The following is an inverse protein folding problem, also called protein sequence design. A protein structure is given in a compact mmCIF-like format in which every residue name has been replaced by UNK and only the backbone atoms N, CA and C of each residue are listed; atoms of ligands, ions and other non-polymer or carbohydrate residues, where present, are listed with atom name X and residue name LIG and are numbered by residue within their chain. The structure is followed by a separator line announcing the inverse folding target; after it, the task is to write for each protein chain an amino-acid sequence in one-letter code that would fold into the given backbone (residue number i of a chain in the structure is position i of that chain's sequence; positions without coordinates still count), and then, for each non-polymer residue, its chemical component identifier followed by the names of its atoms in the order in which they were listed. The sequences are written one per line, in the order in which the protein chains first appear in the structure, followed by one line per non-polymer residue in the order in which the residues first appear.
data_IF_126822062362
#
_entry.id   IF_126822062362
#
_cell.length_a   1.000
_cell.length_b   1.000
_cell.length_c   1.000
_cell.angle_alpha   90.00
_cell.angle_beta   90.00
_cell.angle_gamma   90.00
#
_symmetry.space_group_name_H-M   'P 1'
#
loop_
_entity.id
_entity.type
_entity.pdbx_description
1 polymer ?
#
# COMPACT_ATOMS: atom_id res chain seq x y z
N UNK A 1 -11.67 1.77 -24.79
CA UNK A 1 -12.02 3.29 -24.19
C UNK A 1 -11.69 3.33 -22.66
N UNK A 2 -10.91 4.25 -22.31
CA UNK A 2 -10.28 4.61 -20.69
C UNK A 2 -10.72 5.85 -19.91
N UNK A 3 -10.81 5.85 -18.45
CA UNK A 3 -11.46 6.91 -18.22
C UNK A 3 -10.64 7.22 -17.18
N UNK A 4 -10.28 8.52 -16.98
CA UNK A 4 -9.70 9.45 -15.77
C UNK A 4 -10.41 10.33 -14.85
N UNK A 5 -9.93 10.12 -13.91
CA UNK A 5 -11.04 11.16 -12.77
C UNK A 5 -10.61 12.51 -13.55
N UNK A 6 -12.00 13.35 -13.11
CA UNK A 6 -11.23 15.39 -12.74
C UNK A 6 -10.89 15.84 -11.75
N UNK A 7 -10.41 16.98 -11.34
CA UNK A 7 -10.25 17.40 -10.09
C UNK A 7 -11.67 17.47 -8.97
N UNK A 8 -12.97 17.06 -9.73
CA UNK A 8 -14.24 17.16 -8.90
C UNK A 8 -14.61 15.77 -8.88
N UNK A 9 -13.34 14.67 -9.43
CA UNK A 9 -13.26 13.06 -8.95
C UNK A 9 -14.69 12.75 -9.97
N UNK A 10 -15.20 13.31 -11.06
CA UNK A 10 -16.31 12.90 -12.14
C UNK A 10 -15.40 12.08 -13.30
N UNK A 11 -15.80 11.14 -13.74
CA UNK A 11 -15.30 10.57 -14.95
C UNK A 11 -15.05 11.54 -16.13
N UNK A 12 -14.02 11.30 -16.77
CA UNK A 12 -13.85 12.08 -18.45
C UNK A 12 -12.97 10.81 -19.04
N UNK A 13 -13.77 10.83 -20.03
CA UNK A 13 -13.59 9.94 -21.23
C UNK A 13 -12.11 10.31 -21.87
N UNK A 14 -11.34 9.43 -21.94
CA UNK A 14 -9.96 9.71 -22.49
C UNK A 14 -9.84 8.37 -23.77
N UNK A 15 -10.17 9.38 -24.84
CA UNK A 15 -10.27 8.88 -26.50
C UNK A 15 -9.28 9.35 -27.58
N UNK A 16 -8.46 8.60 -27.96
CA UNK A 16 -7.34 8.90 -28.81
C UNK A 16 -6.86 10.00 -28.81
N UNK A 17 -6.14 10.06 -27.64
CA UNK A 17 -5.18 11.06 -27.27
C UNK A 17 -6.14 12.40 -26.21
N UNK A 18 -7.54 12.22 -26.66
CA UNK A 18 -8.31 14.01 -25.80
C UNK A 18 -9.34 13.33 -24.62
N UNK A 19 -9.19 14.51 -23.68
CA UNK A 19 -10.15 14.50 -22.91
C UNK A 19 -11.34 14.66 -23.09
N UNK A 20 -12.32 14.34 -22.75
CA UNK A 20 -14.05 14.56 -22.80
C UNK A 20 -14.77 14.60 -21.68
N UNK A 21 -15.49 15.34 -21.06
CA UNK A 21 -16.52 15.69 -20.07
C UNK A 21 -18.02 14.99 -20.67
N UNK A 22 -18.53 14.87 -19.67
CA UNK A 22 -20.05 14.14 -20.08
C UNK A 22 -20.96 15.34 -19.77
N UNK A 23 -21.41 15.88 -21.21
CA UNK A 23 -22.59 17.16 -21.03
C UNK A 23 -23.44 16.19 -21.07
N UNK A 24 -24.41 15.45 -21.50
CA UNK A 24 -25.33 14.99 -20.88
C UNK A 24 -25.33 13.69 -21.08
N UNK A 25 -26.64 12.98 -20.50
CA UNK A 25 -27.46 11.25 -20.55
C UNK A 25 -28.74 11.25 -20.93
N UNK A 26 -28.53 10.30 -21.77
CA UNK A 26 -30.11 10.33 -22.37
C UNK A 26 -30.19 8.77 -22.17
N UNK A 27 -31.38 7.97 -21.66
CA UNK A 27 -31.44 6.41 -21.80
C UNK A 27 -29.94 5.81 -21.67
N UNK A 28 -29.63 5.10 -22.91
CA UNK A 28 -28.16 4.37 -22.92
C UNK A 28 -27.46 5.21 -23.43
N UNK A 29 -27.62 6.32 -23.95
CA UNK A 29 -26.75 7.15 -24.73
C UNK A 29 -26.11 8.12 -23.78
N UNK A 30 -25.03 8.13 -23.49
CA UNK A 30 -24.50 9.45 -23.28
C UNK A 30 -23.02 10.49 -24.32
N UNK A 31 -23.47 11.92 -24.41
CA UNK A 31 -22.41 12.22 -25.00
C UNK A 31 -21.65 13.26 -24.33
N UNK A 32 -20.29 13.50 -25.25
CA UNK A 32 -19.11 13.74 -23.89
C UNK A 32 -18.90 14.83 -25.08
N UNK A 33 -18.64 15.97 -24.48
CA UNK A 33 -17.49 17.20 -25.47
C UNK A 33 -16.05 17.38 -24.47
N UNK A 34 -15.38 17.61 -25.41
CA UNK A 34 -13.72 18.19 -25.09
C UNK A 34 -14.00 19.08 -23.82
N UNK A 35 -13.10 18.64 -23.12
CA UNK A 35 -12.69 19.44 -22.01
C UNK A 35 -11.84 20.76 -22.32
N UNK A 36 -11.39 20.64 -23.12
CA UNK A 36 -10.80 21.80 -24.46
C UNK A 36 -11.34 22.72 -24.73
N UNK A 37 -12.53 23.92 -24.55
CA UNK A 37 -13.21 24.60 -24.74
C UNK A 37 -13.18 25.10 -26.23
N UNK A 38 -11.83 25.25 -26.75
CA UNK A 38 -11.95 25.26 -27.71
C UNK A 38 -12.40 24.32 -29.24
N UNK A 39 -12.74 23.21 -28.52
CA UNK A 39 -13.02 22.37 -29.77
C UNK A 39 -14.53 21.89 -29.36
N UNK A 40 -15.70 21.87 -30.61
CA UNK A 40 -16.75 21.76 -30.66
C UNK A 40 -17.20 20.57 -30.64
N UNK A 41 -16.41 19.49 -31.01
CA UNK A 41 -16.69 18.26 -31.44
C UNK A 41 -16.88 17.24 -30.20
N UNK A 42 -17.87 16.38 -30.63
CA UNK A 42 -18.50 15.39 -29.56
C UNK A 42 -18.15 14.07 -29.48
N UNK A 43 -18.36 13.06 -28.54
CA UNK A 43 -18.27 11.41 -28.67
C UNK A 43 -19.48 11.10 -28.35
N UNK A 44 -20.47 10.09 -29.22
CA UNK A 44 -21.41 9.46 -28.42
C UNK A 44 -21.09 8.32 -27.84
N UNK A 45 -21.12 7.40 -26.80
CA UNK A 45 -21.33 6.77 -26.63
C UNK A 45 -22.63 5.72 -26.24
N UNK A 46 -23.35 4.65 -26.72
CA UNK A 46 -24.05 3.47 -26.03
C UNK A 46 -23.98 2.70 -25.64
N UNK A 47 -24.48 2.04 -24.64
CA UNK A 47 -24.27 0.59 -24.39
C UNK A 47 -22.97 0.16 -23.63
N UNK A 48 -22.18 1.73 -23.79
CA UNK A 48 -20.88 1.63 -22.86
C UNK A 48 -19.52 1.50 -24.59
N UNK A 49 -20.23 1.91 -26.20
CA UNK A 49 -19.84 1.67 -27.22
C UNK A 49 -19.45 3.10 -27.59
N UNK A 50 -18.77 3.48 -28.33
CA UNK A 50 -18.30 4.53 -28.92
C UNK A 50 -19.15 4.13 -29.99
N UNK A 51 -20.78 5.20 -30.62
CA UNK A 51 -21.50 5.02 -32.34
C UNK A 51 -21.28 6.06 -32.66
N UNK A 52 -20.50 7.49 -32.03
CA UNK A 52 -20.31 8.15 -33.30
C UNK A 52 -18.69 9.31 -32.57
N UNK A 53 -18.10 9.69 -33.54
CA UNK A 53 -16.94 10.16 -33.11
C UNK A 53 -16.57 11.52 -34.22
N UNK A 54 -15.99 13.02 -33.76
CA UNK A 54 -15.47 13.90 -34.79
C UNK A 54 -14.67 13.36 -35.72
N UNK A 55 -14.43 13.89 -36.52
CA UNK A 55 -13.53 13.16 -38.21
C UNK A 55 -12.33 14.01 -37.12
N UNK A 56 -11.20 13.04 -37.75
CA UNK A 56 -9.47 13.98 -37.70
C UNK A 56 -9.28 15.76 -37.92
N UNK A 57 -10.08 15.52 -38.73
CA UNK A 57 -9.49 17.38 -39.56
C UNK A 57 -10.95 18.33 -38.38
N UNK A 58 -11.63 17.66 -37.66
CA UNK A 58 -12.70 18.64 -37.04
C UNK A 58 -11.95 19.04 -35.51
N UNK A 59 -10.71 19.33 -35.48
CA UNK A 59 -10.09 19.37 -33.83
C UNK A 59 -9.15 20.64 -34.44
N UNK A 60 -9.73 21.80 -33.22
CA UNK A 60 -8.79 22.62 -33.86
C UNK A 60 -7.05 22.73 -32.79
N UNK A 61 -7.52 21.47 -32.16
CA UNK A 61 -5.94 21.74 -31.06
C UNK A 61 -5.30 20.22 -31.85
N UNK A 62 -4.02 20.09 -30.91
CA UNK A 62 -3.54 18.55 -31.06
C UNK A 62 -3.87 17.94 -29.90
N UNK A 63 -3.65 16.71 -29.49
CA UNK A 63 -3.14 15.72 -28.90
C UNK A 63 -2.34 16.29 -27.67
N UNK A 64 -1.73 16.27 -26.46
CA UNK A 64 -1.17 16.98 -25.76
C UNK A 64 -0.95 15.33 -24.62
N UNK A 65 0.33 14.48 -24.60
CA UNK A 65 0.24 13.49 -24.08
C UNK A 65 0.81 13.58 -22.79
N UNK A 66 1.95 14.95 -22.73
CA UNK A 66 2.19 15.11 -20.94
C UNK A 66 1.23 15.72 -20.26
N UNK A 67 0.08 16.30 -20.60
CA UNK A 67 -1.06 16.76 -20.31
C UNK A 67 -1.56 15.40 -19.49
N UNK A 68 -1.85 14.36 -20.79
CA UNK A 68 -2.75 13.57 -19.96
C UNK A 68 -1.53 12.36 -19.38
N UNK A 69 -0.43 12.26 -19.53
CA UNK A 69 0.22 11.03 -18.60
C UNK A 69 0.52 12.41 -17.32
N UNK A 70 0.55 13.45 -16.97
CA UNK A 70 0.01 14.05 -16.08
C UNK A 70 -0.53 13.44 -14.90
N UNK A 71 -1.85 13.87 -15.86
CA UNK A 71 -3.30 13.68 -15.05
C UNK A 71 -3.43 12.34 -14.60
N UNK A 72 -3.01 11.56 -15.20
CA UNK A 72 -3.28 9.86 -15.02
C UNK A 72 -2.35 9.77 -13.81
N UNK A 73 -1.46 10.53 -13.84
CA UNK A 73 -0.24 10.00 -12.69
C UNK A 73 -0.30 10.16 -11.00
N UNK A 74 -1.37 11.90 -11.09
CA UNK A 74 -1.82 12.39 -10.10
C UNK A 74 -2.72 11.38 -9.34
N UNK A 75 -4.01 10.95 -10.75
CA UNK A 75 -4.79 10.08 -9.89
C UNK A 75 -4.31 8.96 -9.57
N UNK A 76 -3.38 8.08 -9.40
CA UNK A 76 -2.53 7.02 -9.29
C UNK A 76 -2.42 7.51 -8.20
N UNK A 77 -1.77 8.66 -7.55
CA UNK A 77 -1.44 9.19 -6.20
C UNK A 77 -2.56 9.08 -5.37
N UNK A 78 -3.64 9.46 -5.81
CA UNK A 78 -5.09 10.02 -5.22
C UNK A 78 -5.69 8.50 -4.99
N UNK A 79 -5.46 7.70 -5.85
CA UNK A 79 -6.17 6.50 -5.60
C UNK A 79 -5.51 5.62 -4.75
N UNK A 80 -4.32 5.66 -4.76
CA UNK A 80 -3.31 5.43 -3.60
C UNK A 80 -3.33 6.39 -2.39
N UNK A 81 -3.19 7.06 -2.17
CA UNK A 81 -3.67 7.89 -1.45
C UNK A 81 -4.73 7.31 -0.29
N UNK A 82 -6.01 6.62 -1.27
CA UNK A 82 -7.37 6.72 -0.44
C UNK A 82 -7.30 5.08 0.11
N UNK A 83 -6.10 4.40 -0.42
CA UNK A 83 -6.56 3.12 -0.01
C UNK A 83 -4.92 2.86 0.89
N UNK A 84 -4.47 3.40 0.96
CA UNK A 84 -3.10 3.23 1.51
C UNK A 84 -2.52 4.39 3.03
N UNK A 85 -1.90 3.69 4.01
CA UNK A 85 -1.44 4.96 4.67
C UNK A 85 -0.06 5.00 4.61
N UNK A 86 0.51 4.57 3.52
CA UNK A 86 1.72 5.15 3.22
C UNK A 86 2.23 6.55 3.50
N UNK A 87 3.55 6.93 3.33
CA UNK A 87 4.12 8.18 3.68
C UNK A 87 3.78 8.86 2.37
N UNK A 88 3.60 9.82 2.31
CA UNK A 88 3.37 10.99 1.05
C UNK A 88 4.54 10.75 0.07
N UNK A 89 5.66 10.86 0.67
CA UNK A 89 7.01 10.24 0.06
C UNK A 89 6.86 8.64 -0.71
N UNK A 90 6.28 7.65 -0.17
CA UNK A 90 6.24 6.61 -0.72
C UNK A 90 5.76 6.42 -1.73
N UNK A 91 4.20 7.04 -1.83
CA UNK A 91 2.93 7.20 -3.07
C UNK A 91 4.05 7.57 -3.94
N UNK A 92 4.55 8.92 -3.87
CA UNK A 92 4.99 9.70 -4.90
C UNK A 92 6.35 8.78 -5.16
N UNK A 93 6.85 8.34 -4.57
CA UNK A 93 7.96 7.43 -5.40
C UNK A 93 7.49 6.23 -6.30
N UNK A 94 6.70 6.11 -5.59
CA UNK A 94 5.86 4.39 -6.51
C UNK A 94 5.38 4.87 -7.75
N UNK A 95 4.72 5.86 -8.53
CA UNK A 95 4.35 6.49 -9.44
C UNK A 95 5.70 6.86 -10.33
N UNK A 96 6.27 5.79 -11.72
CA UNK A 96 6.75 6.25 -12.38
C UNK A 96 6.05 6.94 -12.96
N UNK A 97 6.86 8.10 -13.46
CA UNK A 97 6.66 9.25 -14.87
C UNK A 97 7.79 8.75 -16.02
N UNK A 98 7.22 8.60 -17.22
CA UNK A 98 7.92 7.98 -18.37
C UNK A 98 8.69 9.22 -18.38
N UNK A 99 9.75 8.73 -18.67
CA UNK A 99 10.91 9.77 -19.55
C UNK A 99 10.32 10.51 -20.48
N UNK A 100 10.31 11.90 -20.42
CA UNK A 100 9.60 12.84 -21.61
C UNK A 100 8.59 13.84 -20.85
N UNK A 101 8.40 13.80 -20.14
CA UNK A 101 7.60 14.60 -19.06
C UNK A 101 8.51 15.26 -17.65
N UNK A 102 9.26 15.50 -17.89
CA UNK A 102 10.35 15.32 -16.67
C UNK A 102 9.86 16.97 -16.25
N UNK A 103 10.08 17.90 -17.28
CA UNK A 103 9.96 19.42 -17.24
C UNK A 103 8.94 19.96 -17.03
N UNK A 104 7.47 18.88 -16.56
CA UNK A 104 6.23 19.18 -16.14
C UNK A 104 5.37 18.65 -15.09
N UNK A 105 7.23 17.88 -14.41
CA UNK A 105 6.76 17.20 -13.20
C UNK A 105 5.90 18.28 -12.19
N UNK A 106 4.28 18.01 -11.63
CA UNK A 106 3.71 18.38 -10.38
C UNK A 106 4.59 18.59 -9.22
N UNK A 107 4.81 20.14 -8.51
CA UNK A 107 5.86 19.96 -7.43
C UNK A 107 5.00 18.80 -6.48
N UNK A 108 6.22 18.67 -5.67
CA UNK A 108 6.27 17.35 -4.68
C UNK A 108 5.93 18.07 -4.10
N UNK A 109 5.36 19.27 -3.18
CA UNK A 109 4.65 19.77 -2.25
C UNK A 109 3.61 19.79 -2.52
N UNK A 110 3.28 20.01 -3.68
CA UNK A 110 1.44 19.99 -4.16
C UNK A 110 1.18 18.63 -3.97
N UNK A 111 1.84 17.79 -4.82
CA UNK A 111 1.75 16.28 -4.49
C UNK A 111 1.26 15.68 -3.24
N UNK A 112 2.29 15.99 -1.95
CA UNK A 112 1.87 16.16 -0.47
C UNK A 112 0.84 16.70 -0.56
N UNK A 113 0.65 17.95 -0.58
CA UNK A 113 -1.08 18.21 -0.02
C UNK A 113 -2.16 17.91 -0.51
N UNK A 114 -2.08 17.16 -1.95
CA UNK A 114 -3.01 16.64 -2.60
C UNK A 114 -3.66 15.72 -1.43
N UNK A 115 -2.18 14.52 -1.30
CA UNK A 115 -2.10 13.44 -0.79
C UNK A 115 -3.20 13.31 0.80
N UNK A 116 -2.85 14.46 1.38
CA UNK A 116 -3.61 14.73 2.65
C UNK A 116 -4.65 14.89 2.57
N UNK A 117 -5.35 16.25 1.36
CA UNK A 117 -6.37 16.42 0.97
C UNK A 117 -7.61 15.32 1.11
N UNK A 118 -7.01 14.37 0.00
CA UNK A 118 -7.67 13.02 -0.06
C UNK A 118 -8.13 12.44 0.67
N UNK A 119 -6.87 11.76 1.53
CA UNK A 119 -7.07 11.34 3.03
C UNK A 119 -7.90 11.97 3.69
N UNK A 120 -8.05 13.46 4.16
CA UNK A 120 -9.06 13.99 5.23
C UNK A 120 -10.59 14.29 4.29
N UNK A 121 -10.73 13.90 3.29
CA UNK A 121 -11.92 14.07 2.66
C UNK A 121 -12.65 12.80 2.73
N UNK A 122 -12.05 11.63 2.74
CA UNK A 122 -12.21 10.37 2.30
C UNK A 122 -12.56 9.76 3.83
N UNK A 123 -12.00 10.34 4.84
CA UNK A 123 -11.56 9.44 6.68
C UNK A 123 -10.87 8.42 6.43
N UNK A 124 -10.23 8.02 5.15
CA UNK A 124 -9.54 6.72 4.54
C UNK A 124 -8.81 6.41 6.22
N UNK A 125 -8.11 7.17 7.08
CA UNK A 125 -6.70 7.12 7.51
C UNK A 125 -7.52 7.59 8.98
N UNK A 126 -7.49 7.63 10.08
CA UNK A 126 -7.33 8.19 11.53
C UNK A 126 -6.53 9.37 11.18
N UNK A 127 -6.51 10.24 12.02
CA UNK A 127 -5.11 11.24 11.83
C UNK A 127 -4.18 10.73 12.94
N UNK A 128 -2.63 10.80 11.85
CA UNK A 128 -1.82 10.55 12.18
C UNK A 128 -1.32 11.20 13.94
N UNK A 129 -1.46 9.95 15.14
CA UNK A 129 -1.63 10.79 16.13
C UNK A 129 0.27 11.51 16.67
N UNK A 130 0.57 12.65 17.00
CA UNK A 130 1.45 13.15 17.60
C UNK A 130 2.14 12.65 18.90
N UNK A 131 1.22 12.14 20.32
CA UNK A 131 1.45 11.66 20.93
C UNK A 131 1.02 10.25 21.39
N UNK A 132 1.59 9.35 22.47
CA UNK A 132 0.69 8.32 22.84
C UNK A 132 -0.63 8.63 23.14
N UNK A 133 -0.89 9.40 24.43
CA UNK A 133 -2.12 9.86 24.60
C UNK A 133 -3.45 10.57 23.32
N UNK A 134 -3.24 11.02 22.48
CA UNK A 134 -3.99 10.76 21.32
C UNK A 134 -4.36 9.72 20.15
N UNK A 135 -3.46 8.73 20.58
CA UNK A 135 -3.53 7.27 20.28
C UNK A 135 -4.86 7.09 20.22
N UNK A 136 -6.02 6.80 19.17
CA UNK A 136 -7.34 6.46 19.48
C UNK A 136 -7.46 5.12 18.34
N UNK A 137 -7.12 3.75 18.87
CA UNK A 137 -6.98 2.57 17.65
C UNK A 137 -8.55 2.18 17.29
N UNK A 138 -8.69 2.58 16.51
CA UNK A 138 -10.33 1.92 15.81
C UNK A 138 -10.27 0.72 15.38
N UNK A 139 -11.58 -0.24 15.51
CA UNK A 139 -12.03 -1.40 15.64
C UNK A 139 -11.31 -2.12 14.41
N UNK A 140 -10.65 -0.70 13.09
CA UNK A 140 -10.02 -1.74 11.49
C UNK A 140 -8.76 -2.03 12.09
N UNK A 141 -8.16 -1.39 12.55
CA UNK A 141 -6.53 -1.64 13.28
C UNK A 141 -6.37 -2.62 14.59
N UNK A 142 -7.72 -2.94 15.15
CA UNK A 142 -7.80 -4.30 15.99
C UNK A 142 -8.15 -5.77 15.82
N UNK A 143 -7.85 -5.98 14.41
CA UNK A 143 -8.23 -6.90 13.70
C UNK A 143 -7.45 -7.56 12.72
N UNK A 144 -7.30 -8.95 12.55
CA UNK A 144 -6.49 -9.57 11.39
C UNK A 144 -6.59 -8.81 9.78
N UNK A 145 -6.25 -9.35 9.09
CA UNK A 145 -6.64 -9.08 7.81
C UNK A 145 -8.04 -10.06 7.06
N UNK A 146 -7.92 -10.89 7.90
CA UNK A 146 -9.02 -12.47 8.16
C UNK A 146 -9.95 -11.40 9.12
N UNK A 147 -10.39 -10.71 9.67
CA UNK A 147 -11.35 -9.70 10.40
C UNK A 147 -11.08 -10.85 12.18
N UNK A 148 -10.29 -11.36 12.29
CA UNK A 148 -10.36 -12.34 14.29
C UNK A 148 -9.51 -10.67 15.07
N UNK A 149 -9.61 -11.21 16.19
CA UNK A 149 -9.43 -10.34 17.13
C UNK A 149 -7.85 -10.59 17.35
N UNK A 150 -7.03 -9.29 16.91
CA UNK A 150 -5.45 -9.31 16.59
C UNK A 150 -4.98 -8.30 18.08
N UNK A 151 -5.34 -7.01 18.15
CA UNK A 151 -5.19 -6.40 19.33
C UNK A 151 -5.86 -7.00 20.79
N UNK A 152 -4.75 -7.69 21.74
CA UNK A 152 -5.47 -8.44 22.18
C UNK A 152 -5.09 -7.69 24.19
N UNK A 153 -4.47 -6.72 23.61
CA UNK A 153 -3.98 -5.91 24.76
C UNK A 153 -3.54 -4.56 25.07
N UNK A 154 -4.16 -3.48 25.42
CA UNK A 154 -3.91 -2.35 25.84
C UNK A 154 -4.10 -1.35 26.79
N UNK A 155 -3.19 -1.23 27.32
CA UNK A 155 -2.48 -0.63 28.61
C UNK A 155 -3.61 0.68 28.58
N UNK A 156 -3.95 1.85 27.43
CA UNK A 156 -4.51 2.65 28.09
C UNK A 156 -3.54 4.04 27.46
N UNK A 157 -4.36 4.86 27.50
CA UNK A 157 -3.43 6.48 27.51
C UNK A 157 -2.34 6.55 28.24
N UNK A 158 -1.34 6.11 29.03
CA UNK A 158 -0.11 6.08 29.40
C UNK A 158 1.37 6.99 28.77
N UNK A 159 1.75 7.18 29.30
CA UNK A 159 3.28 7.83 28.32
C UNK A 159 4.00 5.97 28.11
N UNK A 160 3.75 5.13 28.78
CA UNK A 160 4.42 3.86 28.85
C UNK A 160 2.87 2.87 28.16
N UNK A 161 2.57 3.05 27.36
CA UNK A 161 1.49 2.54 26.74
C UNK A 161 2.48 1.10 26.17
N UNK A 162 1.59 0.15 26.40
CA UNK A 162 1.85 -1.01 25.69
C UNK A 162 0.82 -1.61 25.16
N UNK A 163 0.74 -2.19 23.59
CA UNK A 163 0.26 -2.36 22.97
C UNK A 163 0.73 -4.32 22.75
N UNK A 164 -0.21 -5.15 22.74
CA UNK A 164 0.44 -6.57 22.49
C UNK A 164 -0.89 -7.55 21.26
N UNK A 165 -0.38 -7.56 20.22
CA UNK A 165 -0.63 -8.05 18.93
C UNK A 165 -0.54 -9.10 19.11
N UNK A 166 -1.77 -10.35 19.24
CA UNK A 166 -1.67 -12.07 18.93
C UNK A 166 -2.93 -12.29 18.46
N UNK A 167 -2.73 -13.31 18.31
CA UNK A 167 -4.44 -14.32 17.82
C UNK A 167 -4.01 -15.36 18.95
N UNK A 168 -5.58 -15.83 18.89
CA UNK A 168 -6.00 -16.79 19.80
C UNK A 168 -4.60 -18.33 19.78
N UNK A 169 -4.73 -18.54 18.08
CA UNK A 169 -3.92 -19.62 17.55
C UNK A 169 -2.37 -19.27 17.86
N UNK A 170 -2.18 -18.13 17.87
CA UNK A 170 -0.32 -17.94 18.10
C UNK A 170 -0.44 -17.82 19.85
N UNK A 171 -0.78 -17.63 20.69
CA UNK A 171 -1.13 -17.78 21.82
C UNK A 171 -1.27 -19.56 22.57
N UNK A 172 -2.35 -20.30 21.55
CA UNK A 172 -1.90 -21.55 22.03
C UNK A 172 -0.75 -22.44 21.19
N UNK A 173 -0.01 -21.90 20.19
CA UNK A 173 1.16 -22.02 20.10
C UNK A 173 1.93 -21.77 21.19
N UNK A 174 2.01 -21.01 21.46
CA UNK A 174 2.62 -20.26 22.85
C UNK A 174 2.81 -21.39 24.24
N UNK A 175 1.74 -21.60 24.34
CA UNK A 175 1.55 -22.58 25.26
C UNK A 175 2.07 -23.86 24.67
N UNK A 176 2.08 -24.56 23.56
CA UNK A 176 2.31 -25.66 23.53
C UNK A 176 3.70 -25.86 23.31
N UNK A 177 4.48 -24.64 22.77
CA UNK A 177 5.74 -24.93 22.90
C UNK A 177 6.98 -24.51 23.76
N UNK A 178 7.50 -25.81 23.99
CA UNK A 178 9.01 -25.87 25.16
C UNK A 178 10.30 -25.00 24.96
N UNK A 179 9.88 -23.98 23.81
CA UNK A 179 11.01 -23.35 23.15
C UNK A 179 10.64 -21.66 22.88
N UNK A 180 10.81 -20.78 23.47
CA UNK A 180 10.59 -19.56 23.00
C UNK A 180 11.70 -18.73 22.87
N UNK A 181 11.93 -18.54 21.70
CA UNK A 181 13.05 -16.94 21.36
C UNK A 181 12.20 -15.90 21.42
N UNK A 182 12.75 -14.66 21.96
CA UNK A 182 12.27 -13.60 22.97
C UNK A 182 13.07 -12.52 22.15
N UNK A 183 12.98 -11.46 21.42
CA UNK A 183 14.00 -10.37 20.54
C UNK A 183 13.19 -9.07 21.00
N UNK A 184 13.84 -7.95 20.87
CA UNK A 184 13.48 -6.79 20.99
C UNK A 184 14.19 -5.57 20.24
N UNK A 185 13.75 -4.86 19.13
CA UNK A 185 14.37 -4.21 18.02
C UNK A 185 13.98 -2.73 18.22
N UNK A 186 14.94 -1.63 18.33
CA UNK A 186 14.19 -0.20 17.89
C UNK A 186 14.65 0.11 16.63
N UNK A 187 14.65 -0.93 15.93
CA UNK A 187 14.55 -0.35 14.22
C UNK A 187 13.00 -0.51 13.96
N UNK A 188 12.61 0.07 13.06
CA UNK A 188 11.00 -0.18 12.13
C UNK A 188 10.08 -0.05 13.62
N UNK A 189 10.34 0.86 14.39
CA UNK A 189 9.74 0.58 15.54
C UNK A 189 8.16 2.35 14.93
N UNK A 190 7.39 2.65 15.07
CA UNK A 190 6.72 3.86 14.95
C UNK A 190 7.41 4.56 16.39
N UNK A 191 7.40 5.99 16.03
CA UNK A 191 8.03 7.08 16.53
C UNK A 191 7.71 7.48 17.76
N UNK A 192 6.04 6.77 17.97
CA UNK A 192 5.39 6.77 19.39
C UNK A 192 5.71 6.26 20.69
N UNK A 193 6.73 4.82 19.88
CA UNK A 193 6.91 3.80 20.95
C UNK A 193 8.40 3.54 20.60
N UNK A 194 8.52 3.10 21.82
CA UNK A 194 10.75 3.22 22.23
C UNK A 194 10.70 1.79 21.20
N UNK A 195 10.33 0.72 21.39
CA UNK A 195 10.99 -0.60 21.09
C UNK A 195 9.82 -1.44 20.82
N UNK A 196 9.91 -2.40 19.87
CA UNK A 196 9.67 -3.61 19.28
C UNK A 196 9.84 -4.70 19.91
N UNK A 197 9.21 -5.54 20.66
CA UNK A 197 9.24 -6.69 21.43
C UNK A 197 8.69 -7.56 20.90
N UNK A 198 9.56 -9.34 20.31
CA UNK A 198 8.97 -10.52 19.33
C UNK A 198 9.11 -11.59 20.13
N UNK A 199 8.01 -12.31 20.10
CA UNK A 199 8.12 -13.91 20.62
C UNK A 199 8.28 -14.57 19.65
N UNK A 200 8.89 -15.36 19.60
CA UNK A 200 8.96 -16.12 18.44
C UNK A 200 8.40 -17.94 19.07
N UNK A 201 8.10 -18.61 18.51
CA UNK A 201 7.91 -20.33 18.63
C UNK A 201 8.53 -20.95 17.69
N UNK A 202 9.86 -21.91 18.25
CA UNK A 202 9.84 -22.81 16.86
C UNK A 202 8.80 -23.98 16.79
N UNK A 203 8.51 -23.91 15.33
CA UNK A 203 7.26 -25.08 15.12
C UNK A 203 8.24 -26.03 14.34
N UNK A 204 8.32 -27.05 15.12
CA UNK A 204 9.31 -28.51 14.70
C UNK A 204 8.85 -28.55 13.19
N UNK A 205 10.05 -28.91 13.13
CA UNK A 205 11.03 -30.05 11.81
C UNK A 205 12.38 -30.74 11.51
N UNK A 206 13.03 -30.08 12.80
CA UNK A 206 14.21 -30.62 12.66
C UNK A 206 14.70 -31.84 13.95
N UNK A 207 14.76 -32.90 12.78
CA UNK A 207 14.49 -34.57 13.09
C UNK A 207 16.18 -34.67 13.46
N UNK A 208 17.01 -33.80 12.95
CA UNK A 208 18.87 -33.20 13.38
C UNK A 208 19.26 -32.23 12.80
N UNK A 209 19.78 -31.21 13.89
CA UNK A 209 20.66 -29.74 13.55
C UNK A 209 19.56 -28.77 13.64
N UNK A 210 19.26 -28.11 14.61
CA UNK A 210 18.64 -26.96 14.99
C UNK A 210 19.54 -25.82 14.55
N UNK A 211 18.59 -25.38 13.59
CA UNK A 211 19.24 -23.42 12.69
C UNK A 211 20.01 -23.07 14.18
N UNK A 212 20.34 -22.39 13.99
CA UNK A 212 21.33 -21.23 15.36
C UNK A 212 20.41 -20.52 15.18
N UNK A 213 19.55 -20.51 16.74
CA UNK A 213 18.04 -19.39 16.88
C UNK A 213 18.61 -18.07 16.18
N UNK A 214 19.65 -17.40 16.37
CA UNK A 214 20.01 -15.88 16.17
C UNK A 214 19.94 -15.66 14.74
N UNK A 215 20.04 -16.85 13.59
CA UNK A 215 20.42 -16.46 12.11
C UNK A 215 18.75 -16.51 12.00
N UNK A 216 17.91 -17.43 12.18
CA UNK A 216 16.09 -17.27 11.91
C UNK A 216 15.72 -16.00 12.34
N UNK A 217 15.83 -15.36 13.84
CA UNK A 217 14.95 -14.10 14.23
C UNK A 217 15.86 -13.30 13.45
N UNK A 218 16.71 -12.95 12.91
CA UNK A 218 17.31 -11.86 12.03
C UNK A 218 16.83 -11.82 11.16
N UNK A 219 16.68 -13.12 10.74
CA UNK A 219 15.91 -13.16 9.14
C UNK A 219 14.57 -12.88 9.02
N UNK A 220 14.08 -13.03 10.34
CA UNK A 220 12.77 -12.57 10.24
C UNK A 220 12.68 -11.31 10.54
N UNK A 221 13.32 -10.80 11.25
CA UNK A 221 13.66 -8.93 11.56
C UNK A 221 13.75 -8.46 10.07
N UNK A 222 14.34 -8.66 9.12
CA UNK A 222 15.06 -8.47 7.91
C UNK A 222 13.57 -8.31 7.14
N UNK A 223 12.61 -9.43 7.06
CA UNK A 223 11.53 -9.80 6.39
C UNK A 223 10.67 -8.86 6.79
N UNK A 224 10.62 -8.33 8.30
CA UNK A 224 9.62 -7.34 8.96
C UNK A 224 9.75 -5.87 8.01
N UNK A 225 10.88 -5.48 8.49
CA UNK A 225 11.40 -4.56 7.63
C UNK A 225 11.28 -4.08 6.49
N UNK A 226 11.35 -5.34 5.60
CA UNK A 226 11.40 -5.11 3.70
C UNK A 226 9.44 -5.20 3.66
N UNK A 227 8.66 -5.69 4.95
CA UNK A 227 7.24 -5.87 4.47
C UNK A 227 6.77 -4.56 5.11
N UNK A 228 7.07 -3.72 5.65
CA UNK A 228 7.06 -2.40 6.52
C UNK A 228 7.44 -1.40 5.46
N UNK A 229 8.83 -1.63 5.12
CA UNK A 229 8.85 -0.74 3.64
C UNK A 229 9.15 0.60 4.36
N UNK A 230 9.81 0.72 5.60
CA UNK A 230 9.94 2.25 6.07
C UNK A 230 10.55 1.84 7.34
N UNK A 231 11.67 2.62 7.68
CA UNK A 231 12.35 2.35 8.81
C UNK A 231 11.86 3.26 9.79
N UNK A 232 11.07 4.35 10.12
CA UNK A 232 10.12 4.94 10.89
C UNK A 232 9.06 4.42 10.82
N UNK A 233 8.14 3.91 10.27
CA UNK A 233 6.65 3.86 9.80
C UNK A 233 6.02 4.71 11.07
N UNK A 234 4.55 5.24 10.36
CA UNK A 234 3.76 5.55 11.00
C UNK A 234 3.20 4.99 11.97
N UNK A 235 2.23 4.96 12.95
CA UNK A 235 1.37 3.73 13.88
C UNK A 235 0.63 2.85 12.53
N UNK A 236 -0.20 3.38 12.00
CA UNK A 236 -1.01 3.03 10.72
C UNK A 236 -0.40 2.11 10.27
N UNK A 237 0.99 2.68 9.70
CA UNK A 237 1.49 1.57 8.54
C UNK A 237 1.94 0.49 9.34
N UNK A 238 2.43 0.75 10.19
CA UNK A 238 2.53 -0.22 11.35
C UNK A 238 2.35 -1.45 11.82
N UNK A 239 0.98 -0.91 12.23
CA UNK A 239 -0.33 -1.73 12.51
C UNK A 239 -0.49 -2.88 10.86
N UNK A 240 -0.59 -1.78 9.82
CA UNK A 240 -0.92 -2.60 8.71
C UNK A 240 0.36 -3.28 8.35
N UNK A 241 1.47 -3.09 8.34
CA UNK A 241 2.53 -4.37 8.56
C UNK A 241 2.53 -5.54 9.32
N UNK A 242 2.44 -5.60 10.48
CA UNK A 242 2.53 -6.23 11.67
C UNK A 242 1.27 -7.68 10.72
N UNK A 243 -0.34 -6.53 10.55
CA UNK A 243 -1.26 -7.80 10.12
C UNK A 243 -1.04 -8.54 8.37
N UNK A 244 -0.47 -7.90 7.81
CA UNK A 244 0.28 -8.09 6.66
C UNK A 244 1.43 -9.43 6.78
N UNK A 245 2.15 -9.46 8.20
CA UNK A 245 3.34 -10.60 8.49
C UNK A 245 2.64 -11.48 9.22
N UNK A 246 1.61 -11.36 10.31
CA UNK A 246 0.63 -12.18 10.78
C UNK A 246 -0.33 -13.31 9.67
N UNK A 247 -0.73 -12.30 8.75
CA UNK A 247 -1.23 -13.47 7.39
C UNK A 247 -0.05 -14.10 6.99
N UNK A 248 1.08 -13.65 6.25
CA UNK A 248 1.91 -14.53 5.90
C UNK A 248 2.76 -15.64 6.63
N UNK A 249 2.72 -15.33 7.75
CA UNK A 249 2.94 -16.75 8.68
C UNK A 249 2.60 -17.32 8.61
N UNK A 250 0.67 -17.44 8.97
CA UNK A 250 -0.08 -17.99 8.78
C UNK A 250 -0.68 -18.96 7.24
N UNK A 251 -0.64 -18.44 6.42
CA UNK A 251 -0.35 -18.95 5.33
C UNK A 251 1.03 -19.70 4.89
N UNK A 252 1.55 -19.60 5.70
CA UNK A 252 3.30 -20.68 5.48
C UNK A 252 2.94 -21.66 6.36
N UNK A 253 1.83 -21.62 7.61
CA UNK A 253 1.80 -22.62 8.55
C UNK A 253 0.96 -23.56 7.26
N UNK A 254 0.10 -23.25 7.26
CA UNK A 254 -1.45 -24.04 6.58
C UNK A 254 -0.65 -24.89 5.22
N UNK A 255 0.84 -24.23 4.61
CA UNK A 255 1.31 -24.91 3.37
C UNK A 255 2.41 -25.58 4.18
N UNK A 256 2.80 -25.60 5.40
CA UNK A 256 3.70 -26.55 6.09
C UNK A 256 2.58 -27.50 6.71
N UNK A 257 1.50 -27.50 7.31
CA UNK A 257 0.66 -28.68 7.76
C UNK A 257 0.02 -29.53 6.51
N UNK A 258 0.15 -28.58 5.24
CA UNK A 258 -0.15 -29.19 4.02
C UNK A 258 0.63 -30.35 3.42
N UNK A 259 1.80 -30.45 4.38
CA UNK A 259 3.25 -31.41 3.81
C UNK A 259 3.96 -30.57 2.61
N UNK A 260 3.59 -29.13 2.29
CA UNK A 260 4.45 -28.50 1.58
C UNK A 260 5.85 -27.99 1.87
N UNK A 261 6.86 -28.71 1.17
CA UNK A 261 8.34 -27.67 1.60
C UNK A 261 8.66 -26.26 1.18
N UNK A 262 9.48 -25.82 2.19
CA UNK A 262 9.48 -24.72 2.09
C UNK A 262 10.69 -24.28 1.11
N UNK A 263 10.48 -22.85 0.59
CA UNK A 263 11.25 -22.71 -0.93
C UNK A 263 12.95 -22.88 -0.47
N UNK A 264 13.63 -23.97 -1.01
CA UNK A 264 14.76 -23.65 -0.83
C UNK A 264 15.55 -21.95 -0.91
N UNK A 265 16.61 -21.44 -0.13
CA UNK A 265 16.78 -19.88 -0.33
C UNK A 265 17.99 -20.47 -1.44
N UNK A 266 18.07 -19.68 -2.52
CA UNK A 266 18.99 -20.00 -3.68
C UNK A 266 20.11 -19.45 -3.14
N UNK A 267 21.23 -20.34 -2.81
CA UNK A 267 22.59 -19.82 -2.50
C UNK A 267 23.35 -19.07 -3.43
N UNK A 268 23.98 -17.59 -3.59
CA UNK A 268 24.51 -16.92 -4.20
C UNK A 268 26.20 -17.25 -3.82
N UNK A 269 26.72 -17.79 -4.92
CA UNK A 269 28.28 -18.79 -4.65
C UNK A 269 29.07 -17.19 -5.28
N UNK A 270 29.73 -17.06 -4.23
CA UNK A 270 30.80 -16.16 -4.78
C UNK A 270 31.81 -16.86 -4.90
N UNK A 271 32.31 -16.90 -5.97
CA UNK A 271 33.27 -17.46 -6.73
C UNK A 271 34.42 -16.50 -6.26
N UNK A 272 35.36 -16.54 -5.36
CA UNK A 272 36.42 -15.71 -5.18
C UNK A 272 37.61 -16.73 -6.00
N UNK A 273 37.74 -16.19 -7.05
CA UNK A 273 39.31 -16.94 -7.84
C UNK A 273 39.99 -16.22 -7.05
N UNK A 274 40.96 -16.55 -6.30
CA UNK A 274 42.13 -15.93 -5.98
C UNK A 274 43.27 -16.34 -7.39
N UNK A 275 43.71 -15.33 -8.01
CA UNK A 275 44.42 -15.59 -8.87
C UNK A 275 45.69 -15.22 -8.08
N UNK A 276 46.82 -16.25 -8.28
CA UNK A 276 47.97 -16.24 -7.88
C UNK A 276 49.12 -15.36 -8.85
#
# INVERSE_FOLDING_TARGET
MEFVKSNKNKDLLLYSGFLHREDRKQNNTIYWRFVECSCKGRIITMDGEIKSQPKDNSHNHVPDPCKIQRKMAVNKIKEAAVHTQNTPHDIISTVQIVPGVAGEKPSVHHLKHTIRRVRTRNQCAPPIPKTVSDLKIADEYTKTMKGEQFLIFDSGASQDRILIFSTENNLKLMDQSANWLVDGTFKTVPSLFYQLFTIHVLIQQAKNGLPTTNNAVEGWHRGFTSVIGASHPNIWKFIDGIKKVQNIEELKREQYIAGEQPRKKKSVAYNLSLNA
#
